data_IF_007329669604
#
_entry.id   IF_007329669604
#
_cell.length_a   1.000
_cell.length_b   1.000
_cell.length_c   1.000
_cell.angle_alpha   90.00
_cell.angle_beta   90.00
_cell.angle_gamma   90.00
#
_symmetry.space_group_name_H-M   'P 1'
#
loop_
_entity.id
_entity.type
_entity.pdbx_description
1 polymer ?
#
# COMPACT_ATOMS: atom_id res chain seq x y z
N UNK A 1 13.58 7.31 3.32
CA UNK A 1 12.29 5.97 3.32
C UNK A 1 12.26 5.81 4.89
N UNK A 2 11.17 6.01 5.27
CA UNK A 2 10.90 5.92 6.82
C UNK A 2 10.44 4.63 7.17
N UNK A 3 10.49 3.58 7.89
CA UNK A 3 9.88 1.91 8.06
C UNK A 3 9.11 2.57 8.85
N UNK A 4 7.81 1.87 8.16
CA UNK A 4 6.01 1.82 9.22
C UNK A 4 6.18 0.36 8.96
N UNK A 5 6.39 0.07 10.16
CA UNK A 5 5.28 -1.20 11.05
C UNK A 5 4.12 -0.73 11.52
N UNK A 6 3.30 -0.41 10.61
CA UNK A 6 1.81 -0.10 10.68
C UNK A 6 0.83 -1.17 10.27
N UNK A 7 -0.09 -1.41 11.08
CA UNK A 7 -1.09 -2.26 11.11
C UNK A 7 -2.27 -1.53 9.87
N UNK A 8 -2.10 -2.37 8.81
CA UNK A 8 -2.65 -1.99 7.37
C UNK A 8 -4.45 -2.51 7.54
N UNK A 9 -5.32 -1.96 7.94
CA UNK A 9 -6.50 -2.77 7.70
C UNK A 9 -7.44 -2.62 6.75
N UNK A 10 -7.35 -3.98 5.91
CA UNK A 10 -8.41 -4.69 5.57
C UNK A 10 -9.79 -4.65 5.60
N UNK A 11 -10.42 -3.62 4.95
CA UNK A 11 -11.97 -3.74 4.93
C UNK A 11 -12.83 -5.36 5.17
N UNK A 12 -12.43 -5.88 6.13
CA UNK A 12 -13.42 -6.82 7.17
C UNK A 12 -14.31 -5.56 7.70
N UNK A 13 -15.65 -6.59 8.39
CA UNK A 13 -16.53 -5.91 8.92
C UNK A 13 -15.91 -4.71 10.14
N UNK A 14 -16.35 -3.42 9.98
CA UNK A 14 -15.30 -2.50 10.70
C UNK A 14 -15.33 -2.69 12.16
N UNK A 15 -14.84 -3.62 12.90
CA UNK A 15 -14.48 -4.00 14.40
C UNK A 15 -13.96 -3.32 14.63
N UNK A 16 -12.62 -2.37 14.45
CA UNK A 16 -11.70 -1.43 14.92
C UNK A 16 -13.14 0.09 15.24
N UNK A 17 -13.81 -0.09 14.88
CA UNK A 17 -14.52 1.05 14.93
C UNK A 17 -16.19 0.23 15.79
N UNK A 18 -16.22 -0.81 16.32
CA UNK A 18 -17.38 -1.71 16.69
C UNK A 18 -17.20 -0.46 18.07
N UNK A 19 -18.31 -1.46 18.66
CA UNK A 19 -18.86 -0.29 20.36
C UNK A 19 -17.45 -0.30 21.64
N UNK A 20 -17.16 0.81 21.34
CA UNK A 20 -16.23 1.32 21.77
C UNK A 20 -14.55 1.28 21.36
N UNK A 21 -14.59 1.85 20.05
CA UNK A 21 -13.46 1.42 18.93
C UNK A 21 -12.16 1.41 19.65
N UNK A 22 -11.39 0.14 19.40
CA UNK A 22 -10.24 -0.05 19.83
C UNK A 22 -9.18 0.83 19.64
N UNK A 23 -8.96 2.05 18.74
CA UNK A 23 -8.28 2.89 18.81
C UNK A 23 -8.73 3.92 19.96
N UNK A 24 -10.22 4.12 20.06
CA UNK A 24 -10.57 5.32 21.48
C UNK A 24 -10.15 4.25 23.22
N UNK A 25 -10.06 3.31 23.06
CA UNK A 25 -9.70 2.44 24.23
C UNK A 25 -8.28 2.65 24.14
N UNK A 26 -7.58 2.29 23.16
CA UNK A 26 -6.17 2.08 23.60
C UNK A 26 -5.49 4.31 23.73
N UNK A 27 -6.10 4.98 23.30
CA UNK A 27 -6.42 6.44 23.48
C UNK A 27 -6.70 6.81 25.12
N UNK A 28 -7.37 6.51 25.47
CA UNK A 28 -7.84 6.54 26.72
C UNK A 28 -7.11 6.16 28.06
N UNK A 29 -5.82 4.95 27.29
CA UNK A 29 -4.71 4.65 28.43
C UNK A 29 -3.44 5.62 28.05
N UNK A 30 -3.57 6.61 27.09
CA UNK A 30 -2.59 7.78 27.22
C UNK A 30 -2.12 7.14 26.01
N UNK A 31 -2.44 6.44 25.23
CA UNK A 31 -1.33 6.39 23.83
C UNK A 31 -1.89 6.75 22.84
N UNK A 32 -0.79 7.82 21.93
CA UNK A 32 -1.32 8.68 20.65
C UNK A 32 -1.46 7.53 19.92
N UNK A 33 -2.53 7.68 19.01
CA UNK A 33 -3.20 6.75 17.96
C UNK A 33 -3.11 7.31 16.80
N UNK A 34 -3.22 6.70 15.94
CA UNK A 34 -3.43 7.36 14.33
C UNK A 34 -3.78 6.40 13.54
N UNK A 35 -4.77 5.73 13.16
CA UNK A 35 -5.16 4.59 12.24
C UNK A 35 -5.42 5.03 10.71
N UNK A 36 -4.73 4.56 9.77
CA UNK A 36 -4.75 4.61 8.95
C UNK A 36 -5.31 3.39 8.04
N UNK A 37 -6.94 3.72 7.69
CA UNK A 37 -8.09 2.60 6.86
C UNK A 37 -7.57 2.49 5.38
N UNK A 38 -7.27 1.00 4.90
CA UNK A 38 -6.97 1.02 3.75
C UNK A 38 -8.13 0.49 2.91
N UNK A 39 -8.65 0.80 1.51
CA UNK A 39 -9.77 0.03 0.94
C UNK A 39 -8.81 -0.93 0.02
N UNK A 40 -8.92 -2.16 0.11
CA UNK A 40 -8.27 -2.80 -1.21
C UNK A 40 -9.03 -3.01 -2.22
N UNK A 41 -8.40 -3.62 -3.64
CA UNK A 41 -8.89 -3.94 -4.99
C UNK A 41 -9.38 -2.98 -5.58
N UNK A 42 -9.66 -1.42 -5.24
CA UNK A 42 -10.32 -0.79 -6.04
C UNK A 42 -9.55 -0.32 -7.18
N UNK A 43 -10.65 0.15 -8.25
CA UNK A 43 -9.94 0.00 -10.40
C UNK A 43 -10.88 1.51 -10.30
N UNK A 44 -11.34 2.00 -9.83
CA UNK A 44 -12.04 2.77 -9.75
C UNK A 44 -12.19 4.51 -8.27
N UNK A 45 -12.60 5.31 -8.62
CA UNK A 45 -13.30 6.25 -7.75
C UNK A 45 -14.08 5.99 -7.22
N UNK A 46 -15.37 5.39 -7.91
CA UNK A 46 -16.68 5.30 -7.57
C UNK A 46 -16.61 3.89 -6.40
N UNK A 47 -15.96 2.77 -6.65
CA UNK A 47 -15.98 1.61 -5.59
C UNK A 47 -14.73 2.66 -4.34
N UNK A 48 -14.28 2.91 -4.47
CA UNK A 48 -13.26 3.81 -3.51
C UNK A 48 -14.12 4.69 -2.80
N UNK A 49 -14.79 5.58 -3.13
CA UNK A 49 -15.45 7.14 -2.28
C UNK A 49 -17.04 5.86 -1.88
N UNK A 50 -17.53 5.11 -2.26
CA UNK A 50 -18.16 4.12 -1.98
C UNK A 50 -18.03 3.35 0.01
N UNK A 51 -16.50 2.84 -0.53
CA UNK A 51 -16.36 2.38 0.88
C UNK A 51 -15.34 3.76 1.69
N UNK A 52 -15.40 4.63 1.50
CA UNK A 52 -15.10 6.06 2.14
C UNK A 52 -16.07 6.50 2.88
N UNK A 53 -17.42 6.81 2.11
CA UNK A 53 -18.46 7.15 2.56
C UNK A 53 -18.75 6.39 4.16
N UNK A 54 -18.84 5.05 3.75
CA UNK A 54 -18.93 4.05 5.24
C UNK A 54 -18.19 4.15 6.13
N UNK A 55 -17.11 4.16 5.77
CA UNK A 55 -15.95 4.28 6.62
C UNK A 55 -16.07 5.38 7.27
N UNK A 56 -16.70 6.83 6.81
CA UNK A 56 -16.53 8.09 7.36
C UNK A 56 -17.99 7.97 8.53
N UNK A 57 -18.62 7.88 7.90
CA UNK A 57 -20.44 7.59 8.43
C UNK A 57 -19.74 6.85 9.61
N UNK A 58 -19.30 6.12 9.78
CA UNK A 58 -19.23 4.57 10.99
C UNK A 58 -18.06 5.47 12.12
N UNK A 59 -17.23 5.80 11.32
CA UNK A 59 -16.19 6.71 12.78
C UNK A 59 -17.28 7.61 12.88
N UNK A 60 -18.15 8.72 12.40
CA UNK A 60 -18.83 9.26 12.84
C UNK A 60 -19.89 9.17 13.81
N UNK A 61 -20.12 7.82 13.75
CA UNK A 61 -21.21 7.34 14.75
C UNK A 61 -20.50 6.43 16.29
N UNK A 62 -19.37 6.15 15.96
CA UNK A 62 -18.75 5.83 16.92
C UNK A 62 -17.71 6.99 18.24
N UNK A 63 -17.48 7.75 17.41
CA UNK A 63 -17.12 9.25 18.16
C UNK A 63 -18.14 9.98 18.78
N UNK A 64 -19.72 9.85 18.13
CA UNK A 64 -20.65 10.29 18.58
C UNK A 64 -20.98 9.43 20.10
N UNK A 65 -20.80 7.89 19.53
CA UNK A 65 -21.33 6.99 20.71
C UNK A 65 -20.47 7.34 22.28
N UNK A 66 -19.29 7.37 21.88
CA UNK A 66 -17.71 7.18 22.94
C UNK A 66 -17.52 8.39 23.42
N UNK A 67 -18.03 10.24 23.12
CA UNK A 67 -17.27 11.15 23.20
C UNK A 67 -16.53 11.72 22.89
N UNK A 68 -15.42 11.05 22.21
CA UNK A 68 -13.97 10.93 22.16
C UNK A 68 -13.83 10.87 20.29
N UNK A 69 -12.64 11.48 19.93
CA UNK A 69 -12.12 11.27 18.59
C UNK A 69 -10.94 11.29 18.54
N UNK A 70 -10.78 10.53 17.45
CA UNK A 70 -9.52 9.83 17.14
C UNK A 70 -9.22 10.74 15.68
N UNK A 71 -7.62 11.55 15.47
CA UNK A 71 -7.01 11.42 13.77
C UNK A 71 -7.34 9.99 13.44
N UNK A 72 -7.49 9.96 12.00
CA UNK A 72 -7.51 8.63 11.37
C UNK A 72 -7.53 8.78 9.60
N UNK A 73 -6.96 8.56 8.74
CA UNK A 73 -6.58 8.63 7.35
C UNK A 73 -7.39 7.68 6.87
N UNK A 74 -7.89 7.95 5.44
CA UNK A 74 -8.46 6.90 4.28
C UNK A 74 -7.61 7.28 3.74
N UNK A 75 -7.23 6.08 3.15
CA UNK A 75 -6.30 5.80 1.76
C UNK A 75 -6.63 4.41 1.27
N UNK A 76 -5.81 3.68 0.04
CA UNK A 76 -6.36 2.40 -0.69
C UNK A 76 -5.19 2.32 -1.22
N UNK A 77 -5.19 0.66 -1.24
CA UNK A 77 -4.27 -0.25 -2.29
C UNK A 77 -4.16 -0.02 -3.45
N UNK A 78 -3.22 0.46 -4.26
CA UNK A 78 -2.77 0.66 -5.78
C UNK A 78 -2.39 -0.85 -5.92
N UNK A 79 -2.98 -1.63 -6.58
CA UNK A 79 -2.62 -2.78 -6.37
C UNK A 79 -3.73 -3.58 -7.92
N UNK A 80 -5.00 -2.83 -8.42
CA UNK A 80 -5.21 -2.57 -9.74
C UNK A 80 -4.21 -1.96 -11.02
N UNK A 81 -4.09 -2.38 -12.38
CA UNK A 81 -3.39 -1.68 -12.96
C UNK A 81 -4.13 -0.42 -13.06
N UNK A 82 -5.46 -0.55 -13.36
CA UNK A 82 -6.46 0.56 -13.67
C UNK A 82 -6.43 1.66 -12.51
N UNK A 83 -6.30 1.39 -11.42
CA UNK A 83 -5.94 2.26 -9.97
C UNK A 83 -4.41 2.82 -10.25
N UNK A 84 -3.71 2.53 -11.04
CA UNK A 84 -2.71 3.14 -11.17
C UNK A 84 -3.15 4.15 -12.46
N UNK A 85 -3.37 3.67 -13.32
CA UNK A 85 -3.95 4.30 -14.78
C UNK A 85 -4.40 5.71 -14.37
N UNK A 86 -5.54 5.48 -13.60
CA UNK A 86 -6.31 6.94 -13.05
C UNK A 86 -6.41 7.42 -11.58
N UNK A 87 -5.13 7.33 -11.44
CA UNK A 87 -4.51 7.70 -9.74
C UNK A 87 -4.82 9.01 -9.22
N UNK A 88 -4.87 9.73 -10.13
CA UNK A 88 -5.35 11.51 -9.93
C UNK A 88 -6.77 11.67 -9.35
N UNK A 89 -7.55 10.79 -9.90
CA UNK A 89 -8.61 10.63 -9.56
C UNK A 89 -9.23 10.13 -8.69
N UNK A 90 -8.32 9.39 -8.31
CA UNK A 90 -8.07 8.38 -6.75
C UNK A 90 -8.23 9.45 -5.88
N UNK A 91 -6.76 9.81 -6.06
CA UNK A 91 -6.02 10.66 -5.11
C UNK A 91 -6.74 11.87 -4.46
N UNK A 92 -7.83 12.55 -5.36
CA UNK A 92 -8.65 13.70 -4.56
C UNK A 92 -9.38 13.20 -3.55
N UNK A 93 -9.51 11.91 -3.50
CA UNK A 93 -9.85 11.55 -2.01
C UNK A 93 -8.91 10.44 -1.50
N UNK A 94 -8.37 10.05 -2.22
CA UNK A 94 -7.49 9.12 -0.92
C UNK A 94 -6.04 10.16 -0.34
N UNK A 95 -6.46 9.72 1.11
CA UNK A 95 -4.93 10.30 2.00
C UNK A 95 -3.60 10.02 1.53
N UNK A 96 -3.60 8.68 1.07
CA UNK A 96 -2.59 7.75 0.98
C UNK A 96 -2.92 6.62 0.07
N UNK A 97 -1.63 5.88 -0.70
CA UNK A 97 -1.43 5.01 -1.32
C UNK A 97 -0.33 4.13 -0.73
N UNK A 98 -0.63 2.70 -0.41
CA UNK A 98 -0.13 1.48 -0.61
C UNK A 98 0.09 0.41 -1.95
N UNK A 99 0.90 0.21 -2.39
CA UNK A 99 1.25 -0.23 -3.76
C UNK A 99 1.19 -1.63 -3.33
N UNK A 100 0.17 -2.36 -3.66
CA UNK A 100 0.34 -3.94 -3.52
C UNK A 100 0.51 -4.86 -4.55
N UNK A 101 2.10 -4.42 -4.69
CA UNK A 101 2.77 -4.91 -6.17
C UNK A 101 2.58 -6.75 -6.16
N UNK A 102 2.52 -7.11 -5.19
CA UNK A 102 2.06 -8.60 -5.71
C UNK A 102 0.71 -8.97 -6.67
N UNK A 103 -0.34 -8.55 -6.13
CA UNK A 103 -1.24 -8.85 -7.18
C UNK A 103 -1.57 -7.78 -8.54
N UNK A 104 -0.74 -6.40 -7.81
CA UNK A 104 -0.38 -5.73 -8.92
C UNK A 104 0.54 -6.28 -10.18
N UNK A 105 1.85 -6.84 -9.94
CA UNK A 105 2.05 -8.06 -10.82
C UNK A 105 1.43 -9.11 -11.45
N UNK A 106 0.71 -9.86 -10.63
CA UNK A 106 -0.52 -10.76 -10.99
C UNK A 106 -1.32 -10.13 -12.35
N UNK A 107 -1.59 -8.67 -12.10
CA UNK A 107 -2.61 -8.74 -12.88
C UNK A 107 -1.67 -7.55 -14.29
N UNK A 108 -0.16 -7.57 -13.80
CA UNK A 108 0.67 -6.53 -14.76
C UNK A 108 1.06 -7.71 -16.11
N UNK A 109 1.29 -8.79 -15.43
CA UNK A 109 2.12 -10.19 -15.76
C UNK A 109 0.55 -11.09 -16.42
N UNK A 110 -0.29 -11.27 -16.09
CA UNK A 110 -1.22 -12.06 -16.25
C UNK A 110 -0.59 -13.64 -15.38
N UNK A 111 0.29 -13.17 -14.23
CA UNK A 111 0.27 -14.58 -13.54
C UNK A 111 -0.19 -14.81 -12.68
N UNK A 112 -1.16 -15.70 -12.33
CA UNK A 112 -1.47 -15.91 -11.33
C UNK A 112 -0.33 -16.61 -10.47
N UNK A 113 -0.11 -16.20 -9.40
CA UNK A 113 0.49 -16.67 -8.01
C UNK A 113 0.92 -18.12 -8.10
N UNK A 114 -0.48 -18.50 -7.59
CA UNK A 114 -0.39 -19.98 -7.55
C UNK A 114 -0.17 -21.15 -8.50
N UNK A 115 -0.40 -20.36 -9.77
CA UNK A 115 0.01 -21.31 -10.91
C UNK A 115 1.28 -21.33 -11.56
N UNK A 116 1.63 -20.22 -11.11
CA UNK A 116 3.04 -19.65 -11.47
C UNK A 116 4.10 -20.55 -11.44
N UNK A 117 4.35 -21.22 -10.10
CA UNK A 117 5.19 -22.38 -9.92
C UNK A 117 5.72 -23.16 -11.13
N UNK A 118 4.20 -23.63 -12.26
CA UNK A 118 4.58 -24.25 -12.90
C UNK A 118 4.95 -24.08 -13.99
N UNK A 119 5.16 -22.88 -14.55
CA UNK A 119 6.58 -22.29 -15.59
C UNK A 119 7.45 -21.06 -15.48
N UNK A 120 7.37 -20.65 -14.21
CA UNK A 120 8.67 -19.78 -13.98
C UNK A 120 10.20 -20.47 -13.54
N UNK A 121 9.86 -21.50 -13.59
CA UNK A 121 11.38 -22.45 -13.81
C UNK A 121 12.06 -22.34 -14.87
N UNK A 122 10.97 -22.96 -15.90
CA UNK A 122 11.43 -22.93 -17.16
C UNK A 122 11.53 -21.75 -17.89
N UNK A 123 10.93 -20.43 -17.59
CA UNK A 123 11.23 -19.05 -17.66
C UNK A 123 12.53 -18.49 -17.84
N UNK A 124 12.78 -18.56 -16.21
CA UNK A 124 14.20 -18.55 -15.50
C UNK A 124 15.55 -18.68 -16.48
N UNK A 125 15.08 -20.56 -16.39
CA UNK A 125 16.17 -20.99 -16.85
C UNK A 125 16.53 -21.23 -18.63
N UNK A 126 15.51 -20.51 -18.94
CA UNK A 126 15.47 -20.10 -20.84
C UNK A 126 15.80 -18.55 -20.85
N UNK A 127 16.00 -17.86 -19.50
CA UNK A 127 16.44 -16.65 -19.79
C UNK A 127 15.41 -15.49 -20.45
N UNK A 128 14.37 -16.18 -20.49
CA UNK A 128 12.80 -15.29 -20.74
C UNK A 128 12.84 -14.10 -20.18
N UNK A 129 12.92 -14.37 -18.40
CA UNK A 129 13.08 -13.77 -17.28
C UNK A 129 13.97 -13.68 -16.52
N UNK A 130 14.75 -12.27 -16.00
CA UNK A 130 15.97 -12.51 -15.50
C UNK A 130 15.91 -13.09 -13.97
N UNK A 131 14.31 -12.41 -13.32
CA UNK A 131 14.38 -12.48 -12.38
C UNK A 131 13.09 -13.67 -12.17
N UNK A 132 12.36 -13.76 -10.98
CA UNK A 132 11.06 -14.14 -10.31
C UNK A 132 10.38 -12.76 -9.95
N UNK A 133 9.27 -12.09 -11.00
CA UNK A 133 8.66 -11.30 -10.96
C UNK A 133 7.92 -10.64 -9.93
N UNK A 134 7.99 -12.05 -8.52
CA UNK A 134 7.36 -11.81 -7.33
C UNK A 134 8.08 -11.66 -6.46
N UNK A 135 9.59 -11.78 -6.78
CA UNK A 135 10.48 -11.91 -5.23
C UNK A 135 11.02 -10.42 -5.79
N UNK A 136 11.29 -9.81 -6.69
CA UNK A 136 12.22 -8.75 -7.15
C UNK A 136 11.31 -7.79 -8.06
N UNK A 137 11.13 -6.57 -7.99
CA UNK A 137 10.15 -5.82 -8.48
C UNK A 137 10.80 -5.64 -10.03
N UNK A 138 9.93 -6.04 -10.82
CA UNK A 138 9.92 -5.81 -12.36
C UNK A 138 9.60 -4.19 -12.77
N UNK A 139 10.83 -3.61 -13.25
CA UNK A 139 10.98 -2.13 -13.29
C UNK A 139 10.59 -1.64 -14.15
N UNK A 140 10.65 -2.83 -15.44
CA UNK A 140 10.26 -2.09 -16.82
C UNK A 140 8.79 -2.30 -17.33
N UNK A 141 7.98 -3.45 -16.31
CA UNK A 141 6.62 -3.34 -16.60
C UNK A 141 5.74 -2.59 -15.20
N UNK A 142 5.89 -3.29 -14.21
CA UNK A 142 5.06 -2.78 -12.90
C UNK A 142 5.54 -1.74 -12.36
N UNK A 143 7.11 -1.41 -12.36
CA UNK A 143 7.81 -0.32 -11.66
C UNK A 143 7.04 0.77 -12.51
N UNK A 144 6.94 0.45 -14.27
CA UNK A 144 6.42 1.65 -14.68
C UNK A 144 4.59 2.34 -13.64
N UNK A 145 3.97 1.49 -14.00
CA UNK A 145 2.75 1.61 -13.18
C UNK A 145 2.66 2.23 -11.97
N UNK A 146 4.11 1.57 -10.99
CA UNK A 146 4.05 2.26 -9.71
C UNK A 146 4.33 3.51 -9.75
N UNK A 147 5.18 4.18 -10.63
CA UNK A 147 5.96 5.18 -10.83
C UNK A 147 4.71 6.48 -11.24
N UNK A 148 4.36 5.93 -12.49
CA UNK A 148 2.79 6.76 -13.10
C UNK A 148 1.62 6.92 -11.99
N UNK A 149 1.68 6.09 -11.19
CA UNK A 149 0.41 6.07 -10.05
C UNK A 149 0.96 6.94 -8.61
N UNK A 150 1.98 7.15 -8.59
CA UNK A 150 3.30 7.63 -7.81
C UNK A 150 2.67 9.52 -7.97
N UNK A 151 3.18 9.72 -9.10
CA UNK A 151 3.43 10.98 -10.05
C UNK A 151 1.75 11.51 -10.22
N UNK A 152 0.55 10.82 -10.76
CA UNK A 152 -0.68 11.11 -10.78
C UNK A 152 -1.24 11.92 -9.40
N UNK A 153 -1.20 10.46 -8.53
CA UNK A 153 -1.52 10.81 -7.49
C UNK A 153 -1.07 12.20 -6.27
N UNK A 154 0.39 12.13 -6.69
CA UNK A 154 0.78 13.45 -5.98
C UNK A 154 0.12 15.02 -6.94
N UNK A 155 0.57 14.51 -8.47
CA UNK A 155 -0.63 15.67 -9.00
C UNK A 155 -1.69 16.06 -8.37
N UNK A 156 -2.69 15.49 -8.01
CA UNK A 156 -3.69 15.93 -7.48
C UNK A 156 -3.88 16.07 -6.03
N UNK A 157 -3.01 15.55 -5.04
CA UNK A 157 -2.24 15.49 -4.29
C UNK A 157 -1.35 15.95 -3.58
N UNK A 158 -0.53 16.83 -3.18
CA UNK A 158 0.95 16.97 -3.28
C UNK A 158 1.74 16.53 -2.11
N UNK A 159 0.66 16.35 -0.89
CA UNK A 159 1.14 15.98 0.06
C UNK A 159 0.74 14.28 0.44
N UNK A 160 0.28 13.35 -0.44
CA UNK A 160 -0.33 12.00 -0.87
C UNK A 160 0.83 11.40 -0.43
N UNK A 161 0.83 10.46 0.79
CA UNK A 161 1.79 9.50 1.26
C UNK A 161 1.86 8.32 0.43
N UNK A 162 2.71 8.26 0.04
CA UNK A 162 2.90 7.00 -0.93
C UNK A 162 4.04 5.76 -0.21
N UNK A 163 3.75 4.57 -0.35
CA UNK A 163 4.18 3.38 0.19
C UNK A 163 4.07 1.96 -0.57
N UNK A 164 4.89 1.11 -0.70
CA UNK A 164 4.70 -0.19 -0.93
C UNK A 164 4.72 -1.60 0.36
N UNK A 165 3.85 -1.99 0.25
CA UNK A 165 3.54 -3.59 0.77
C UNK A 165 3.33 -5.08 -0.10
N UNK A 166 4.54 -5.75 0.87
CA UNK A 166 4.51 -6.97 0.49
C UNK A 166 6.25 -7.48 0.35
N UNK A 167 6.15 -8.73 -0.75
CA UNK A 167 7.15 -9.13 -0.69
C UNK A 167 8.61 -7.80 -1.06
N UNK A 168 7.98 -7.37 -2.14
CA UNK A 168 9.12 -6.41 -2.57
C UNK A 168 9.39 -5.47 -1.80
N UNK A 169 8.78 -4.91 -1.09
CA UNK A 169 9.14 -3.87 0.36
C UNK A 169 10.04 -4.47 1.62
N UNK A 170 10.81 -5.54 1.21
CA UNK A 170 12.15 -6.19 1.65
C UNK A 170 12.57 -6.53 0.96
N UNK A 171 13.18 -6.69 -0.21
CA UNK A 171 14.11 -7.25 -1.24
C UNK A 171 14.90 -5.77 -1.74
N UNK A 172 15.83 -5.88 -1.56
CA UNK A 172 17.00 -4.65 -1.72
C UNK A 172 16.95 -3.50 -3.04
N UNK A 173 16.82 -4.33 -4.32
CA UNK A 173 16.70 -3.02 -5.63
C UNK A 173 15.77 -2.72 -5.34
N UNK A 174 14.20 -3.14 -5.11
CA UNK A 174 12.85 -2.96 -4.79
C UNK A 174 12.54 -1.58 -4.26
N UNK A 175 13.19 -1.95 -2.78
CA UNK A 175 13.73 -0.50 -1.64
C UNK A 175 14.30 0.93 -2.76
N UNK A 176 15.42 0.47 -3.21
CA UNK A 176 15.84 1.28 -4.42
C UNK A 176 15.00 1.89 -5.27
N UNK A 177 14.43 0.78 -5.74
CA UNK A 177 13.34 1.26 -6.57
C UNK A 177 12.36 2.71 -6.37
N UNK A 178 11.79 2.16 -4.75
CA UNK A 178 10.66 3.03 -4.57
C UNK A 178 11.58 4.36 -3.94
N UNK A 179 12.86 4.26 -3.23
CA UNK A 179 12.94 5.40 -3.04
C UNK A 179 13.43 6.23 -3.94
N UNK A 180 13.79 5.67 -5.18
CA UNK A 180 14.05 6.38 -6.25
C UNK A 180 12.96 7.23 -6.90
N UNK A 181 11.48 6.10 -6.94
CA UNK A 181 10.51 6.91 -7.32
C UNK A 181 9.64 8.25 -6.13
N UNK A 182 10.52 8.08 -4.99
CA UNK A 182 10.06 9.10 -3.75
C UNK A 182 8.75 8.70 -2.92
N UNK A 183 8.98 7.31 -2.46
CA UNK A 183 7.80 6.93 -2.02
C UNK A 183 8.43 7.26 -0.54
N UNK A 184 7.28 7.33 0.60
CA UNK A 184 7.68 7.62 1.71
C UNK A 184 8.07 6.39 2.77
N UNK A 185 7.47 5.26 2.69
CA UNK A 185 7.75 4.43 3.06
C UNK A 185 7.93 2.84 2.11
N UNK A 186 8.32 2.10 2.80
CA UNK A 186 8.39 0.46 2.51
C UNK A 186 7.54 -0.10 3.51
N UNK A 187 7.25 -1.07 3.64
CA UNK A 187 6.50 -2.67 4.43
C UNK A 187 6.66 -4.11 4.19
N UNK A 188 7.37 -4.61 4.87
CA UNK A 188 7.66 -5.73 4.76
C UNK A 188 7.67 -6.51 6.14
N UNK A 189 8.03 -7.84 6.02
CA UNK A 189 7.71 -8.75 6.97
C UNK A 189 8.57 -8.14 8.31
N UNK A 190 8.42 -9.03 9.68
CA UNK A 190 9.24 -8.36 10.42
C UNK A 190 10.64 -8.69 10.60
N UNK A 191 11.13 -10.20 9.75
CA UNK A 191 12.33 -10.21 9.48
C UNK A 191 12.94 -9.52 8.63
N UNK A 192 12.51 -9.04 7.53
CA UNK A 192 12.80 -8.44 6.41
C UNK A 192 13.40 -7.03 7.05
N UNK A 193 12.55 -6.19 8.36
CA UNK A 193 12.74 -5.30 8.41
C UNK A 193 14.83 -4.75 8.27
N UNK A 194 15.54 -5.22 8.88
CA UNK A 194 16.94 -4.97 8.83
C UNK A 194 17.48 -4.39 7.60
N UNK A 195 16.72 -5.43 6.73
CA UNK A 195 17.63 -5.79 5.33
C UNK A 195 16.50 -4.33 4.66
N UNK A 196 15.36 -3.76 4.68
CA UNK A 196 15.03 -2.83 4.01
C UNK A 196 15.12 -1.30 4.77
N UNK A 197 16.16 -1.53 6.01
CA UNK A 197 16.54 -0.36 6.53
C UNK A 197 17.77 -0.08 5.87
N UNK A 198 18.76 -0.94 5.59
CA UNK A 198 19.91 -0.95 5.23
C UNK A 198 20.10 -0.91 4.01
N UNK A 199 18.99 -1.45 3.20
CA UNK A 199 18.78 -1.11 1.74
C UNK A 199 18.31 0.62 1.11
N UNK A 200 17.39 0.90 2.14
CA UNK A 200 16.93 2.32 2.46
C UNK A 200 18.06 3.24 2.42
N UNK A 201 18.94 2.70 3.28
CA UNK A 201 19.95 4.15 3.70
C UNK A 201 21.16 4.02 2.28
N UNK A 202 21.05 2.59 1.96
CA UNK A 202 22.23 2.69 1.11
C UNK A 202 22.03 3.61 -0.21
N UNK A 203 20.10 3.16 -0.74
CA UNK A 203 19.66 4.30 -1.55
C UNK A 203 20.09 5.79 -1.73
N UNK A 204 19.40 6.35 -0.35
CA UNK A 204 19.83 7.58 0.16
C UNK A 204 21.21 8.31 0.06
N UNK A 205 22.37 7.52 -0.11
CA UNK A 205 23.83 7.98 0.33
C UNK A 205 24.22 7.43 -1.11
N UNK A 206 23.38 7.26 -1.93
CA UNK A 206 24.25 7.47 -3.59
C UNK A 206 23.73 8.29 -4.07
#
# INVERSE_FOLDING_TARGET
LFLSVFGVLVVGPCRLLGRGGAAINVQKQGVKVLPEIMVPLIGTLAEFKMQEEIIRATADKVFKESGTKVEYMVGTMIEIPRAALTADKIAEHAEFFSFGTNDLTQMTFGYSRDDAGVFLPVYLKKNLLKHDPFQILDQEGVGQLVEMGTKRGRSARPNLKVGICGEHGGEPSSVEFCHRVGMNYVSCSPYRVPIARLAAAMAAIR
#
